data_IF_905838933751
#
_entry.id   IF_905838933751
#
_cell.length_a   1.000
_cell.length_b   1.000
_cell.length_c   1.000
_cell.angle_alpha   90.00
_cell.angle_beta   90.00
_cell.angle_gamma   90.00
#
_symmetry.space_group_name_H-M   'P 1'
#
loop_
_entity.id
_entity.type
_entity.pdbx_description
1 polymer ?
#
# COMPACT_ATOMS: atom_id res chain seq x y z
N UNK A 1 -14.14 -4.48 5.12
CA UNK A 1 -12.98 -4.30 5.72
C UNK A 1 -12.51 -2.81 4.62
N UNK A 2 -12.53 -1.64 5.19
CA UNK A 2 -12.54 -0.28 4.12
C UNK A 2 -11.44 0.65 4.41
N UNK A 3 -10.33 0.82 3.34
CA UNK A 3 -9.49 1.92 3.87
C UNK A 3 -9.26 3.00 2.85
N UNK A 4 -8.80 4.20 3.65
CA UNK A 4 -8.67 5.54 2.58
C UNK A 4 -7.98 5.06 2.00
N UNK A 5 -6.38 4.19 1.47
CA UNK A 5 -5.59 4.48 1.10
C UNK A 5 -4.90 3.02 1.20
N UNK A 6 -4.63 2.26 0.07
CA UNK A 6 -4.04 1.02 -0.17
C UNK A 6 -2.84 1.15 -1.06
N UNK A 7 -1.93 0.95 -0.49
CA UNK A 7 -0.92 0.70 -0.92
C UNK A 7 -0.35 -1.06 -1.38
N UNK A 8 0.15 -1.47 -2.49
CA UNK A 8 -0.33 -2.57 -2.99
C UNK A 8 1.30 -2.98 -3.37
N UNK A 9 1.99 -4.12 -3.02
CA UNK A 9 2.48 -4.69 -3.80
C UNK A 9 3.69 -4.13 -3.62
N UNK A 10 3.79 -3.59 -2.35
CA UNK A 10 5.15 -2.68 -1.91
C UNK A 10 6.19 -3.21 -1.35
N UNK A 11 7.29 -3.02 -0.94
CA UNK A 11 8.38 -3.43 -0.33
C UNK A 11 8.38 -2.93 1.17
N UNK A 12 8.00 -3.42 2.29
CA UNK A 12 8.18 -2.50 3.92
C UNK A 12 9.36 -2.94 4.70
N UNK A 13 10.15 -2.01 4.88
CA UNK A 13 11.11 -2.07 5.85
C UNK A 13 10.65 -2.19 7.14
N UNK A 14 10.87 -3.64 7.75
CA UNK A 14 10.19 -3.71 8.89
C UNK A 14 11.65 -3.64 9.70
N UNK A 15 11.32 -3.99 11.54
CA UNK A 15 12.25 -4.24 12.53
C UNK A 15 13.72 -5.73 11.68
N UNK A 16 12.73 -6.60 11.68
CA UNK A 16 13.13 -7.56 11.49
C UNK A 16 13.78 -8.28 10.03
N UNK A 17 13.27 -7.23 9.19
CA UNK A 17 13.81 -7.65 7.30
C UNK A 17 13.36 -6.92 6.74
N UNK A 18 13.18 -7.02 5.34
CA UNK A 18 12.27 -6.30 4.23
C UNK A 18 11.47 -7.25 3.81
N UNK A 19 9.87 -6.79 3.65
CA UNK A 19 8.96 -7.94 3.61
C UNK A 19 7.71 -7.28 1.90
N UNK A 20 7.81 -8.05 1.41
CA UNK A 20 6.56 -7.73 0.03
C UNK A 20 5.26 -8.01 0.89
N UNK A 21 4.50 -6.68 1.36
CA UNK A 21 2.99 -6.89 1.94
C UNK A 21 2.41 -5.56 1.25
N UNK A 22 1.13 -5.53 1.06
CA UNK A 22 0.12 -4.55 1.44
C UNK A 22 0.00 -3.43 2.40
N UNK A 23 -0.22 -2.34 2.05
CA UNK A 23 -0.52 -0.86 3.71
C UNK A 23 -1.95 -0.83 3.40
N UNK A 24 -3.02 -0.78 4.22
CA UNK A 24 -3.90 -0.36 4.51
C UNK A 24 -3.96 0.84 5.28
N UNK A 25 -3.92 1.85 4.81
CA UNK A 25 -4.00 2.93 5.76
C UNK A 25 -5.85 3.98 5.64
N UNK A 26 -6.15 4.06 6.71
CA UNK A 26 -7.55 4.73 7.76
C UNK A 26 -7.03 5.72 8.41
N UNK A 27 -7.73 6.83 8.07
CA UNK A 27 -7.92 7.99 9.07
C UNK A 27 -5.96 8.53 9.06
N UNK A 28 -5.63 8.30 8.03
CA UNK A 28 -4.07 8.82 7.87
C UNK A 28 -3.30 7.65 8.74
N UNK A 29 -3.80 6.62 9.49
CA UNK A 29 -2.89 5.57 9.93
C UNK A 29 -2.91 4.39 9.64
N UNK A 30 -1.53 3.87 9.80
CA UNK A 30 -1.70 2.41 8.99
C UNK A 30 -2.34 1.40 10.44
N UNK A 31 -3.61 1.02 9.01
CA UNK A 31 -4.62 0.32 9.88
C UNK A 31 -4.35 -1.17 9.85
N UNK A 32 -3.83 -1.76 8.88
CA UNK A 32 -3.36 -2.91 8.52
C UNK A 32 -2.55 -3.13 7.49
N UNK A 33 -1.40 -4.64 7.56
CA UNK A 33 -0.14 -4.60 7.12
C UNK A 33 -0.36 -6.26 6.68
N UNK A 34 -0.04 -6.24 5.23
CA UNK A 34 -0.65 -7.89 4.93
C UNK A 34 -0.94 -7.96 3.29
N UNK A 35 -1.37 -9.94 3.33
CA UNK A 35 -2.13 -9.34 2.55
C UNK A 35 -3.65 -8.56 1.98
N UNK A 36 -3.79 -7.77 1.29
CA UNK A 36 -5.26 -6.54 1.20
C UNK A 36 -5.88 -6.67 0.03
N UNK A 37 -5.23 -8.03 -1.36
CA UNK A 37 -6.09 -8.05 -1.92
C UNK A 37 -7.80 -8.36 -1.45
N UNK A 38 -8.09 -8.63 -0.89
CA UNK A 38 -9.55 -8.39 -0.83
C UNK A 38 -10.30 -7.61 -0.13
N UNK A 39 -9.53 -6.33 0.22
CA UNK A 39 -9.94 -5.40 0.99
C UNK A 39 -10.53 -4.39 -0.17
N UNK A 40 -11.41 -3.55 0.20
CA UNK A 40 -12.47 -2.64 -0.24
C UNK A 40 -11.52 -1.50 -0.06
N UNK A 41 -11.52 -0.29 -0.68
CA UNK A 41 -11.25 1.13 -1.26
C UNK A 41 -12.37 1.83 -0.43
N UNK A 42 -12.13 2.68 0.33
CA UNK A 42 -13.70 3.64 1.08
C UNK A 42 -13.74 4.59 0.07
N UNK A 43 -14.70 5.23 -0.19
CA UNK A 43 -15.19 6.03 -1.20
C UNK A 43 -14.32 7.87 -1.36
N UNK A 44 -13.68 7.83 -2.32
CA UNK A 44 -12.88 8.79 -2.38
C UNK A 44 -11.26 8.29 -2.24
N UNK A 45 -11.36 6.89 -1.41
CA UNK A 45 -9.80 6.65 -1.27
C UNK A 45 -9.36 6.17 -2.54
N UNK A 46 -7.94 5.80 -2.28
CA UNK A 46 -7.06 4.90 -3.57
C UNK A 46 -6.27 3.98 -3.46
N UNK A 47 -6.04 3.34 -4.60
CA UNK A 47 -4.92 2.20 -4.11
C UNK A 47 -3.64 2.93 -5.34
N UNK A 48 -2.83 2.74 -4.63
CA UNK A 48 -1.46 2.80 -5.40
C UNK A 48 -0.35 1.46 -5.58
N UNK A 49 -0.44 1.04 -7.09
CA UNK A 49 0.83 -0.28 -6.99
C UNK A 49 2.11 0.59 -6.89
N UNK A 50 2.55 -0.22 -5.98
CA UNK A 50 4.04 0.07 -5.25
C UNK A 50 4.93 -1.14 -6.21
N UNK A 51 4.78 -2.13 -6.80
CA UNK A 51 5.67 -3.05 -7.97
C UNK A 51 6.58 -2.47 -8.25
N UNK A 52 6.60 -1.01 -9.19
CA UNK A 52 7.92 -0.77 -9.39
C UNK A 52 8.47 0.41 -9.34
N UNK A 53 9.76 0.80 -8.75
CA UNK A 53 10.22 2.23 -8.28
C UNK A 53 10.87 2.77 -9.77
N UNK A 54 10.00 4.01 -9.80
CA UNK A 54 10.53 4.96 -10.63
C UNK A 54 10.91 5.06 -11.80
N UNK A 55 9.69 5.33 -12.52
CA UNK A 55 9.85 5.60 -14.30
C UNK A 55 10.36 7.25 -14.02
N UNK A 56 12.07 7.34 -14.62
CA UNK A 56 12.17 8.61 -14.70
C UNK A 56 11.69 9.23 -16.19
N UNK A 57 11.46 10.75 -15.96
CA UNK A 57 11.30 11.41 -17.07
C UNK A 57 11.55 11.17 -18.36
N UNK A 58 11.50 10.45 -19.35
CA UNK A 58 12.25 10.72 -20.74
C UNK A 58 12.11 11.87 -20.98
N UNK A 59 13.49 12.59 -21.01
CA UNK A 59 14.16 14.33 -21.42
C UNK A 59 14.33 13.80 -23.16
#
# INVERSE_FOLDING_TARGET
MHYDLILRNGLAVLPWGIERLDIGVRAGRIAAMGDLRRAGIAPGGGAIDCSHPHIPPRI
#
